data_IF_843068100013
#
_entry.id   IF_843068100013
#
_cell.length_a   1.000
_cell.length_b   1.000
_cell.length_c   1.000
_cell.angle_alpha   90.00
_cell.angle_beta   90.00
_cell.angle_gamma   90.00
#
_symmetry.space_group_name_H-M   'P 1'
#
loop_
_entity.id
_entity.type
_entity.pdbx_description
1 polymer ?
#
# COMPACT_ATOMS: atom_id res chain seq x y z
N UNK A 1 -3.44 8.66 0.66
CA UNK A 1 -5.15 7.84 1.11
C UNK A 1 -4.82 6.66 2.16
N UNK A 2 -5.85 7.00 3.29
CA UNK A 2 -5.64 5.67 3.95
C UNK A 2 -6.30 4.96 3.36
N UNK A 3 -5.17 3.85 3.02
CA UNK A 3 -5.74 2.69 2.08
C UNK A 3 -6.89 1.98 2.83
N UNK A 4 -8.43 2.22 1.95
CA UNK A 4 -9.47 1.89 2.84
C UNK A 4 -9.64 0.06 2.90
N UNK A 5 -10.08 -0.21 4.26
CA UNK A 5 -10.41 -2.27 4.41
C UNK A 5 -9.33 -2.68 4.56
N UNK A 6 -7.90 -2.69 4.08
CA UNK A 6 -7.39 -4.24 4.05
C UNK A 6 -6.36 -3.67 5.79
N UNK A 7 -5.60 -2.54 5.58
CA UNK A 7 -5.07 -2.52 7.52
C UNK A 7 -5.80 -2.18 8.51
N UNK A 8 -6.76 -1.98 8.63
CA UNK A 8 -7.73 -2.04 9.90
C UNK A 8 -7.31 -2.92 10.93
N UNK A 9 -6.82 -3.96 10.15
CA UNK A 9 -6.81 -5.45 11.53
C UNK A 9 -5.77 -5.43 12.27
N UNK A 10 -4.44 -4.91 11.74
CA UNK A 10 -3.08 -4.77 12.48
C UNK A 10 -2.92 -3.01 13.09
N UNK A 11 -3.87 -2.58 13.11
CA UNK A 11 -3.52 -1.07 13.59
C UNK A 11 -4.23 -0.85 15.10
N UNK A 12 -3.88 -0.06 16.52
CA UNK A 12 -4.58 0.09 17.55
C UNK A 12 -5.53 0.93 17.45
N UNK A 13 -6.69 1.01 17.88
CA UNK A 13 -7.28 1.67 18.26
C UNK A 13 -7.04 3.13 18.44
N UNK A 14 -7.54 4.03 17.42
CA UNK A 14 -7.83 5.45 17.25
C UNK A 14 -6.48 5.88 16.20
N UNK A 15 -5.85 4.82 15.90
CA UNK A 15 -4.46 5.32 14.95
C UNK A 15 -5.04 4.73 13.23
N UNK A 16 -3.87 5.66 12.54
CA UNK A 16 -4.66 5.39 11.24
C UNK A 16 -2.75 5.32 10.34
N UNK A 17 -3.03 4.63 9.34
CA UNK A 17 -1.75 4.65 8.37
C UNK A 17 -1.73 5.27 7.93
N UNK A 18 -0.73 6.42 7.40
CA UNK A 18 -0.75 7.48 6.49
C UNK A 18 0.30 6.72 5.26
N UNK A 19 -0.27 6.84 4.49
CA UNK A 19 0.47 6.06 3.15
C UNK A 19 1.34 7.37 1.86
N UNK A 20 2.65 7.26 1.63
CA UNK A 20 2.86 7.95 0.63
C UNK A 20 2.67 7.13 -0.79
N UNK A 21 2.19 7.27 -1.31
CA UNK A 21 1.75 7.10 -2.92
C UNK A 21 2.95 6.61 -3.63
N UNK A 22 3.73 7.91 -3.61
CA UNK A 22 4.84 8.03 -4.50
C UNK A 22 6.10 7.34 -3.94
N UNK A 23 5.69 6.60 -2.94
CA UNK A 23 7.35 6.18 -2.26
C UNK A 23 7.53 4.58 -3.25
N UNK A 24 6.67 4.41 -3.99
CA UNK A 24 6.67 3.35 -5.14
C UNK A 24 5.82 3.53 -6.64
N UNK A 25 6.66 2.73 -7.53
CA UNK A 25 5.93 2.59 -8.91
C UNK A 25 5.10 1.26 -8.83
N UNK A 26 3.84 1.71 -9.55
CA UNK A 26 3.64 0.56 -10.10
C UNK A 26 3.79 0.00 -11.22
N UNK A 27 3.91 -1.48 -11.26
CA UNK A 27 3.98 -2.31 -12.08
C UNK A 27 3.32 -1.62 -13.20
N UNK A 28 3.85 -1.87 -14.67
CA UNK A 28 2.93 -1.10 -16.03
C UNK A 28 1.75 -2.23 -16.06
N UNK A 29 1.22 -3.48 -15.95
CA UNK A 29 -0.08 -4.18 -15.32
C UNK A 29 -0.95 -3.24 -15.12
N UNK A 30 -0.69 -2.73 -13.92
CA UNK A 30 -1.81 -1.43 -13.10
C UNK A 30 -2.28 -0.43 -13.79
N UNK A 31 -1.31 -0.12 -14.33
CA UNK A 31 -1.43 1.16 -15.42
C UNK A 31 -2.42 0.73 -16.40
N UNK A 32 -2.16 -0.42 -16.83
CA UNK A 32 -2.89 -1.07 -18.31
C UNK A 32 -4.19 -1.05 -17.78
N UNK A 33 -4.63 -2.34 -16.45
CA UNK A 33 -5.51 -2.35 -16.52
C UNK A 33 -6.64 -0.87 -15.80
N UNK A 34 -5.98 -0.36 -14.92
CA UNK A 34 -6.79 0.96 -14.85
C UNK A 34 -7.49 1.66 -16.17
N UNK A 35 -6.70 2.38 -17.28
CA UNK A 35 -6.78 2.96 -18.37
C UNK A 35 -7.58 1.94 -19.22
N UNK A 36 -7.57 0.82 -19.27
CA UNK A 36 -8.41 -0.45 -20.36
C UNK A 36 -9.79 -0.55 -19.54
N UNK A 37 -9.82 -0.63 -18.23
CA UNK A 37 -10.79 -1.03 -17.22
C UNK A 37 -11.55 0.11 -17.14
N UNK A 38 -11.02 1.17 -17.37
CA UNK A 38 -11.86 2.49 -16.94
C UNK A 38 -11.78 2.62 -15.60
N UNK A 39 -11.09 2.06 -14.45
CA UNK A 39 -10.60 2.14 -12.82
C UNK A 39 -10.55 3.32 -12.48
N UNK A 40 -11.35 3.71 -11.41
CA UNK A 40 -10.62 5.01 -10.70
C UNK A 40 -9.86 4.86 -9.95
N UNK A 41 -8.64 5.27 -9.44
CA UNK A 41 -7.91 5.09 -8.68
C UNK A 41 -7.79 4.58 -7.10
N UNK A 42 -8.90 4.87 -6.99
CA UNK A 42 -9.64 4.58 -5.33
C UNK A 42 -10.08 2.87 -5.52
N UNK A 43 -10.63 2.15 -6.41
CA UNK A 43 -11.17 0.89 -6.56
C UNK A 43 -9.85 0.31 -6.99
N UNK A 44 -8.99 0.95 -8.29
CA UNK A 44 -7.75 -0.09 -8.00
C UNK A 44 -6.71 -0.16 -6.80
N UNK A 45 -7.22 0.34 -5.32
CA UNK A 45 -6.75 0.58 -4.09
C UNK A 45 -7.06 -0.58 -3.81
N UNK A 46 -8.57 -0.44 -3.75
CA UNK A 46 -9.24 -0.94 -3.02
C UNK A 46 -9.06 -2.61 -3.29
N UNK A 47 -9.27 -2.86 -4.62
CA UNK A 47 -8.92 -4.16 -4.90
C UNK A 47 -8.05 -5.11 -5.43
N UNK A 48 -6.89 -4.00 -5.65
CA UNK A 48 -5.10 -4.61 -5.99
C UNK A 48 -4.96 -4.58 -5.22
N UNK A 49 -3.34 -5.24 -5.27
CA UNK A 49 -2.33 -4.69 -4.37
C UNK A 49 -1.70 -3.24 -4.60
N UNK A 50 -1.59 -2.93 -6.08
CA UNK A 50 -1.13 -1.90 -6.72
C UNK A 50 0.43 -2.03 -6.91
N UNK A 51 1.21 -3.28 -6.02
CA UNK A 51 2.35 -3.20 -6.10
C UNK A 51 3.12 -3.68 -4.68
N UNK A 52 1.73 -3.11 -3.74
CA UNK A 52 2.57 -3.57 -2.07
C UNK A 52 2.18 -4.91 -1.26
N UNK A 53 2.50 -6.08 -1.80
CA UNK A 53 2.09 -7.45 -1.60
C UNK A 53 2.30 -7.88 0.21
N UNK A 54 3.34 -7.03 1.01
CA UNK A 54 3.47 -7.56 2.24
C UNK A 54 3.04 -5.77 2.80
N UNK A 55 2.61 -5.66 4.30
CA UNK A 55 3.14 -4.65 4.65
C UNK A 55 3.13 -5.21 6.38
N UNK A 56 4.02 -4.22 6.59
CA UNK A 56 4.83 -4.73 8.29
C UNK A 56 5.05 -3.23 9.07
N UNK A 57 4.17 -3.17 10.25
CA UNK A 57 4.35 -2.19 11.40
C UNK A 57 5.26 -2.45 12.34
N UNK A 58 6.58 -1.63 12.69
CA UNK A 58 7.59 -1.87 13.29
C UNK A 58 7.70 -0.92 13.83
N UNK A 59 8.55 -0.68 15.11
CA UNK A 59 9.61 0.74 15.60
C UNK A 59 10.28 1.01 14.58
N UNK A 60 10.71 2.52 14.56
CA UNK A 60 11.33 3.16 13.60
C UNK A 60 12.51 2.73 13.18
N UNK A 61 13.37 2.49 14.56
CA UNK A 61 14.22 2.21 14.40
C UNK A 61 15.05 0.93 14.07
N UNK A 62 13.89 0.09 14.31
CA UNK A 62 14.19 -1.10 13.25
C UNK A 62 13.85 -1.26 12.02
N UNK A 63 13.77 0.03 11.29
CA UNK A 63 13.50 -0.32 9.60
C UNK A 63 14.65 -0.47 9.08
N UNK A 64 16.10 0.06 9.37
CA UNK A 64 17.45 -0.01 8.45
C UNK A 64 17.81 -1.78 8.48
N UNK A 65 17.30 -2.13 9.65
CA UNK A 65 17.60 -3.92 9.90
C UNK A 65 16.30 -4.17 8.60
N UNK A 66 15.14 -4.32 9.02
CA UNK A 66 14.26 -4.46 8.25
C UNK A 66 14.62 -4.58 6.63
N UNK A 67 14.84 -3.98 6.01
CA UNK A 67 15.18 -3.51 4.95
C UNK A 67 16.35 -4.26 4.52
N UNK A 68 17.04 -4.50 4.90
CA UNK A 68 18.50 -4.93 4.70
C UNK A 68 18.54 -6.75 4.41
N UNK A 69 17.67 -7.02 4.80
CA UNK A 69 17.05 -8.76 4.60
C UNK A 69 15.71 -8.71 3.40
N UNK A 70 15.79 -7.51 3.30
CA UNK A 70 14.69 -7.91 2.11
C UNK A 70 15.14 -7.71 0.46
#
# INVERSE_FOLDING_TARGET
MAVLGKYPRVLPDNTKAVIDESSWQWSAIFNWLQEKGNISRYEMYRTFNCGVGMVIALPEKEVETAIAFA
#
